data_IF_987582298553
#
_entry.id   IF_987582298553
#
_cell.length_a   1.000
_cell.length_b   1.000
_cell.length_c   1.000
_cell.angle_alpha   90.00
_cell.angle_beta   90.00
_cell.angle_gamma   90.00
#
_symmetry.space_group_name_H-M   'P 1'
#
loop_
_entity.id
_entity.type
_entity.pdbx_description
1 polymer ?
#
# COMPACT_ATOMS: atom_id res chain seq x y z
N UNK A 1 -20.06 13.76 17.05
CA UNK A 1 -19.85 13.12 16.06
C UNK A 1 -18.40 12.70 16.35
N UNK A 2 -17.86 11.67 17.10
CA UNK A 2 -16.44 11.69 16.62
C UNK A 2 -15.88 10.81 15.74
N UNK A 3 -15.31 11.66 14.78
CA UNK A 3 -14.49 10.79 13.83
C UNK A 3 -13.42 10.15 14.15
N UNK A 4 -12.85 8.64 13.72
CA UNK A 4 -12.10 8.12 14.13
C UNK A 4 -11.07 7.68 12.96
N UNK A 5 -9.87 7.88 13.23
CA UNK A 5 -8.45 7.94 12.48
C UNK A 5 -8.01 6.55 12.79
N UNK A 6 -7.48 5.68 12.19
CA UNK A 6 -6.30 5.00 12.11
C UNK A 6 -5.55 4.96 11.00
N UNK A 7 -4.50 4.59 11.51
CA UNK A 7 -2.91 4.50 10.99
C UNK A 7 -2.74 3.13 10.31
N UNK A 8 -2.42 2.66 8.88
CA UNK A 8 -2.82 1.38 8.68
C UNK A 8 -1.13 0.90 8.06
N UNK A 9 -0.64 -0.15 8.13
CA UNK A 9 1.09 -0.71 8.19
C UNK A 9 0.95 -1.83 7.46
N UNK A 10 1.35 -1.83 5.71
CA UNK A 10 1.36 -3.38 5.80
C UNK A 10 2.97 -3.48 5.70
N UNK A 11 3.12 -4.96 6.03
CA UNK A 11 4.34 -5.00 6.77
C UNK A 11 4.54 -7.10 5.59
N UNK A 12 5.95 -6.99 5.72
CA UNK A 12 5.99 -7.90 4.70
C UNK A 12 7.34 -8.02 3.54
N UNK A 13 8.01 -8.96 3.41
CA UNK A 13 9.26 -8.69 2.36
C UNK A 13 9.29 -7.72 1.00
N UNK A 14 10.20 -7.48 0.81
CA UNK A 14 10.04 -6.59 -0.49
C UNK A 14 9.59 -7.84 -1.82
N UNK A 15 9.16 -6.70 -2.69
CA UNK A 15 8.64 -7.74 -3.81
C UNK A 15 6.81 -8.16 -3.35
N UNK A 16 6.78 -8.36 -2.35
CA UNK A 16 5.64 -8.97 -2.46
C UNK A 16 4.51 -8.31 -3.02
N UNK A 17 4.09 -7.40 -3.31
CA UNK A 17 2.90 -6.46 -3.69
C UNK A 17 2.10 -5.55 -2.60
N UNK A 18 2.83 -5.73 -1.59
CA UNK A 18 2.30 -4.64 -0.60
C UNK A 18 1.78 -3.24 -1.24
N UNK A 19 2.83 -2.70 -1.75
CA UNK A 19 2.80 -0.92 -2.50
C UNK A 19 1.46 -1.70 -4.24
N UNK A 20 1.54 -2.44 -4.81
CA UNK A 20 0.46 -2.65 -5.80
C UNK A 20 -1.32 -2.72 -5.06
N UNK A 21 -0.87 -3.44 -3.85
CA UNK A 21 -2.30 -3.74 -3.11
C UNK A 21 -2.80 -2.37 -2.42
N UNK A 22 -2.29 -1.57 -1.88
CA UNK A 22 -2.68 -0.28 -1.82
C UNK A 22 -3.51 0.83 -2.87
N UNK A 23 -2.69 0.17 -4.11
CA UNK A 23 -2.86 1.06 -5.52
C UNK A 23 -4.03 0.36 -6.33
N UNK A 24 -4.64 -0.93 -5.93
CA UNK A 24 -5.50 -1.26 -6.60
C UNK A 24 -6.56 -0.77 -5.24
N UNK A 25 -6.77 -1.33 -4.32
CA UNK A 25 -7.70 -0.62 -3.26
C UNK A 25 -8.38 0.67 -3.62
N UNK A 26 -7.31 1.63 -3.25
CA UNK A 26 -7.53 3.09 -3.23
C UNK A 26 -7.62 3.68 -4.16
N UNK A 27 -7.19 3.19 -5.63
CA UNK A 27 -7.40 4.13 -7.14
C UNK A 27 -8.01 3.32 -7.83
N UNK A 28 -8.20 1.89 -7.78
CA UNK A 28 -8.53 0.98 -8.63
C UNK A 28 -7.66 0.75 -9.95
N UNK A 29 -6.62 0.71 -9.30
CA UNK A 29 -5.49 0.69 -10.68
C UNK A 29 -4.22 -0.43 -9.85
N UNK A 30 -4.37 -1.35 -11.09
CA UNK A 30 -3.58 -2.37 -11.26
C UNK A 30 -1.73 -1.51 -11.36
N UNK A 31 -0.91 -1.71 -10.50
CA UNK A 31 0.85 -1.51 -11.19
C UNK A 31 1.06 -3.14 -10.94
N UNK A 32 1.45 -3.03 -12.58
CA UNK A 32 2.02 -4.66 -12.73
C UNK A 32 3.88 -4.73 -12.79
N UNK A 33 4.75 -3.55 -12.73
CA UNK A 33 5.72 -2.87 -12.39
C UNK A 33 5.69 -2.46 -11.09
N UNK A 34 6.17 -3.20 -10.28
CA UNK A 34 6.81 -3.18 -8.55
C UNK A 34 7.85 -2.56 -8.70
N UNK A 35 7.93 -1.43 -7.93
CA UNK A 35 8.75 -0.21 -8.02
C UNK A 35 8.96 -0.41 -6.15
N UNK A 36 10.35 -0.65 -5.81
CA UNK A 36 10.82 -0.94 -4.72
C UNK A 36 10.15 0.63 -4.15
N UNK A 37 9.30 0.53 -3.01
CA UNK A 37 8.77 1.71 -1.75
C UNK A 37 10.37 2.10 -1.28
N UNK A 38 10.56 3.48 -1.84
CA UNK A 38 11.75 4.23 -1.01
C UNK A 38 11.40 4.31 0.50
N UNK A 39 11.79 3.85 1.52
CA UNK A 39 11.93 4.03 3.28
C UNK A 39 13.46 3.75 3.49
N UNK A 40 13.66 5.20 3.45
CA UNK A 40 15.10 4.91 4.16
C UNK A 40 14.59 4.25 6.26
#
# INVERSE_FOLDING_TARGET
MVKRLFKVMFVGNSGIGKSSFIHCFCYDRFLAEISATIGK
#
